data_IF_610449167603
#
_entry.id   IF_610449167603
#
_cell.length_a   1.000
_cell.length_b   1.000
_cell.length_c   1.000
_cell.angle_alpha   90.00
_cell.angle_beta   90.00
_cell.angle_gamma   90.00
#
_symmetry.space_group_name_H-M   'P 1'
#
loop_
_entity.id
_entity.type
_entity.pdbx_description
1 polymer ?
#
# COMPACT_ATOMS: atom_id res chain seq x y z
N UNK A 1 19.81 74.02 -36.93
CA UNK A 1 18.52 74.99 -38.35
C UNK A 1 17.27 73.97 -38.35
N UNK A 2 16.73 72.91 -37.58
CA UNK A 2 15.16 73.63 -37.93
C UNK A 2 14.40 73.23 -38.93
N UNK A 3 13.49 72.66 -39.30
CA UNK A 3 12.56 72.31 -40.60
C UNK A 3 12.61 71.92 -41.83
N UNK A 4 12.05 71.14 -43.00
CA UNK A 4 10.49 70.71 -42.82
C UNK A 4 10.21 70.00 -43.45
N UNK A 5 9.96 68.45 -43.76
CA UNK A 5 8.12 68.34 -44.53
C UNK A 5 8.40 68.96 -45.60
N UNK A 6 7.21 68.31 -46.16
CA UNK A 6 6.65 68.00 -47.71
C UNK A 6 6.91 67.23 -48.53
N UNK A 7 6.58 66.33 -49.64
CA UNK A 7 5.36 65.81 -50.18
C UNK A 7 5.24 64.63 -51.03
N UNK A 8 4.03 63.92 -50.91
CA UNK A 8 4.06 63.27 -52.43
C UNK A 8 4.90 62.82 -53.15
N UNK A 9 4.54 61.34 -53.47
CA UNK A 9 4.17 60.87 -54.41
C UNK A 9 3.89 59.33 -54.71
N UNK A 10 2.37 58.74 -54.44
CA UNK A 10 1.64 57.99 -55.83
C UNK A 10 2.48 56.94 -56.14
N UNK A 11 2.25 55.76 -55.45
CA UNK A 11 2.18 54.48 -56.22
C UNK A 11 1.17 53.51 -55.89
N UNK A 12 0.47 53.24 -56.92
CA UNK A 12 -0.30 52.24 -56.95
C UNK A 12 -0.78 51.06 -56.81
N UNK A 13 -0.83 50.04 -55.81
CA UNK A 13 -0.76 49.36 -55.91
C UNK A 13 -2.16 48.19 -55.66
N UNK A 14 -2.90 47.93 -56.44
CA UNK A 14 -4.40 47.26 -56.37
C UNK A 14 -3.68 45.70 -56.37
N UNK A 15 -4.48 45.40 -54.99
CA UNK A 15 -4.23 43.69 -54.02
C UNK A 15 -5.71 43.20 -54.54
N UNK A 16 -6.05 42.44 -55.37
CA UNK A 16 -7.24 41.79 -55.56
C UNK A 16 -7.03 40.48 -54.89
N UNK A 17 -8.13 40.43 -53.51
CA UNK A 17 -7.99 40.08 -52.93
C UNK A 17 -9.28 38.77 -53.39
N UNK A 18 -8.18 37.83 -53.67
CA UNK A 18 -9.18 36.16 -54.04
C UNK A 18 -9.13 35.60 -52.73
N UNK A 19 -10.14 35.37 -51.99
CA UNK A 19 -10.48 34.34 -50.91
C UNK A 19 -10.53 32.80 -51.48
N UNK A 20 -9.60 31.90 -51.44
CA UNK A 20 -9.99 30.79 -51.90
C UNK A 20 -10.57 30.17 -50.04
N UNK A 21 -11.41 29.19 -50.51
CA UNK A 21 -11.87 28.18 -49.01
C UNK A 21 -10.47 27.08 -49.65
N UNK A 22 -9.92 26.85 -48.29
CA UNK A 22 -8.88 25.69 -48.22
C UNK A 22 -9.84 24.39 -47.62
N UNK A 23 -10.84 23.75 -48.06
CA UNK A 23 -11.21 22.33 -47.96
C UNK A 23 -9.93 21.70 -47.59
N UNK A 24 -9.50 21.46 -46.18
CA UNK A 24 -8.94 20.78 -45.80
C UNK A 24 -9.88 19.48 -45.45
N UNK A 25 -9.81 18.33 -46.99
CA UNK A 25 -10.45 17.24 -46.76
C UNK A 25 -9.13 16.49 -46.01
N UNK A 26 -9.04 16.32 -44.76
CA UNK A 26 -8.28 15.07 -43.87
C UNK A 26 -9.01 13.98 -44.45
N UNK A 27 -8.09 12.85 -45.68
CA UNK A 27 -8.60 11.73 -45.64
C UNK A 27 -8.27 11.02 -44.33
N UNK A 28 -9.37 11.18 -43.22
CA UNK A 28 -9.55 10.25 -41.82
C UNK A 28 -9.51 8.56 -42.68
N UNK A 29 -8.26 7.76 -43.19
CA UNK A 29 -8.40 6.57 -43.31
C UNK A 29 -8.89 6.03 -41.98
N UNK A 30 -10.41 5.80 -42.18
CA UNK A 30 -10.84 4.60 -41.19
C UNK A 30 -10.09 3.81 -40.78
N UNK A 31 -9.14 3.57 -39.27
CA UNK A 31 -8.66 3.24 -38.88
C UNK A 31 -10.22 2.05 -38.15
N UNK A 32 -10.53 1.22 -38.85
CA UNK A 32 -11.29 -0.04 -38.67
C UNK A 32 -10.21 0.07 -37.05
N UNK A 33 -11.03 0.33 -36.15
CA UNK A 33 -10.66 0.10 -34.84
C UNK A 33 -10.97 -1.58 -34.32
N UNK A 34 -10.07 -2.34 -34.32
CA UNK A 34 -10.36 -3.71 -34.21
C UNK A 34 -11.06 -3.80 -32.39
N UNK A 35 -12.80 -4.37 -32.63
CA UNK A 35 -13.31 -4.27 -31.54
C UNK A 35 -12.89 -5.44 -30.72
N UNK A 36 -12.46 -5.00 -29.43
CA UNK A 36 -12.34 -5.95 -28.37
C UNK A 36 -10.43 -5.78 -28.16
N UNK A 37 -9.62 -4.74 -28.10
CA UNK A 37 -8.65 -5.22 -26.83
C UNK A 37 -8.71 -4.13 -26.33
N UNK A 38 -9.03 -4.27 -24.82
CA UNK A 38 -8.59 -2.89 -23.81
C UNK A 38 -6.89 -2.89 -23.49
N UNK A 39 -6.56 -2.03 -24.21
CA UNK A 39 -5.14 -1.61 -23.88
C UNK A 39 -5.07 -1.45 -22.14
N UNK A 40 -4.38 -3.09 -21.74
CA UNK A 40 -4.34 -3.02 -20.30
C UNK A 40 -3.61 -2.31 -19.74
N UNK A 41 -4.20 -0.93 -18.99
CA UNK A 41 -4.06 0.57 -18.39
C UNK A 41 -2.98 0.33 -17.42
N UNK A 42 -2.56 -0.68 -16.75
CA UNK A 42 -1.23 -1.04 -16.05
C UNK A 42 0.19 -1.18 -16.53
N UNK A 43 1.45 -0.51 -16.10
CA UNK A 43 2.54 -0.06 -16.47
C UNK A 43 3.20 -1.93 -15.91
N UNK A 44 4.05 -2.28 -15.64
CA UNK A 44 5.00 -3.24 -15.45
C UNK A 44 5.09 -2.95 -14.05
N UNK A 45 5.02 -2.17 -13.39
CA UNK A 45 5.77 -1.19 -11.89
C UNK A 45 4.54 -1.52 -11.15
N UNK A 46 3.43 -2.46 -11.83
CA UNK A 46 1.91 -2.73 -11.57
C UNK A 46 1.64 -2.68 -9.83
N UNK A 47 2.36 -3.49 -9.72
CA UNK A 47 1.82 -4.34 -8.05
C UNK A 47 2.54 -3.86 -6.95
N UNK A 48 1.87 -3.38 -5.91
CA UNK A 48 2.05 -3.13 -4.46
C UNK A 48 2.02 -4.35 -4.13
N UNK A 49 3.05 -5.19 -3.07
CA UNK A 49 2.70 -6.60 -2.33
C UNK A 49 2.94 -5.90 -0.57
N UNK A 50 1.94 -6.67 -0.20
CA UNK A 50 1.79 -6.25 1.37
C UNK A 50 1.88 -7.67 2.20
N UNK A 51 2.41 -8.20 3.12
CA UNK A 51 2.18 -9.26 4.00
C UNK A 51 1.10 -9.02 5.17
N UNK A 52 0.41 -9.79 5.48
CA UNK A 52 -0.12 -10.02 6.91
C UNK A 52 -0.81 -11.16 7.53
N UNK A 53 -0.16 -11.06 8.73
CA UNK A 53 -0.56 -12.18 9.22
C UNK A 53 -1.86 -12.40 9.22
N UNK A 54 -2.68 -14.12 9.15
CA UNK A 54 -4.29 -14.56 9.04
C UNK A 54 -4.36 -15.22 10.16
N UNK A 55 -4.33 -14.18 11.62
CA UNK A 55 -4.35 -15.40 12.70
C UNK A 55 -5.93 -16.12 12.86
N UNK A 56 -6.78 -15.36 12.15
CA UNK A 56 -8.05 -16.52 12.43
C UNK A 56 -7.79 -17.80 11.73
N UNK A 57 -7.00 -18.17 11.05
CA UNK A 57 -6.79 -19.38 10.25
C UNK A 57 -5.89 -20.04 11.06
N UNK A 58 -4.53 -20.02 10.90
CA UNK A 58 -3.50 -20.24 11.83
C UNK A 58 -2.11 -19.71 12.39
N UNK A 59 -1.16 -20.20 13.36
CA UNK A 59 0.07 -19.36 13.52
C UNK A 59 1.04 -19.55 12.32
N UNK A 60 0.56 -20.70 11.74
CA UNK A 60 2.03 -20.51 10.47
C UNK A 60 1.41 -19.80 9.05
N UNK A 61 -0.05 -19.74 9.05
CA UNK A 61 -0.43 -18.80 7.51
C UNK A 61 -0.65 -17.43 7.87
N UNK A 62 0.03 -16.97 6.87
CA UNK A 62 0.02 -15.25 6.34
C UNK A 62 -0.64 -14.99 5.32
N UNK A 63 -0.99 -14.31 4.75
CA UNK A 63 -1.76 -13.47 3.56
C UNK A 63 -0.37 -12.85 2.92
N UNK A 64 -0.29 -12.97 1.34
CA UNK A 64 -0.05 -11.94 0.54
C UNK A 64 -0.78 -11.31 -0.01
N UNK A 65 -1.26 -10.11 0.27
CA UNK A 65 -1.66 -9.66 -0.89
C UNK A 65 -0.63 -8.53 -2.05
N UNK A 66 -1.47 -8.88 -2.84
CA UNK A 66 -0.75 -8.26 -4.34
C UNK A 66 -2.12 -7.26 -4.82
N UNK A 67 -1.58 -5.95 -4.47
CA UNK A 67 -2.39 -4.87 -5.37
C UNK A 67 -1.81 -3.79 -6.12
N UNK A 68 -3.03 -4.38 -7.36
CA UNK A 68 -2.60 -3.00 -8.28
C UNK A 68 -2.32 -1.42 -8.08
N UNK A 69 -1.42 -0.99 -8.54
CA UNK A 69 -1.30 -0.12 -8.21
C UNK A 69 -2.15 1.33 -9.35
N UNK A 70 -3.14 1.11 -9.95
CA UNK A 70 -3.71 2.05 -10.52
C UNK A 70 -5.26 2.01 -10.16
N UNK A 71 -5.60 3.01 -9.58
CA UNK A 71 -7.31 2.97 -9.85
C UNK A 71 -7.63 3.64 -10.79
N UNK A 72 -8.64 2.55 -11.14
CA UNK A 72 -10.05 2.95 -12.08
C UNK A 72 -11.00 3.53 -11.77
N UNK A 73 -11.24 4.95 -12.15
CA UNK A 73 -12.42 5.63 -11.37
C UNK A 73 -13.47 5.78 -12.78
N UNK A 74 -14.62 5.43 -12.39
CA UNK A 74 -15.48 5.86 -13.33
C UNK A 74 -16.87 4.90 -13.40
N UNK A 75 -17.55 4.41 -14.55
CA UNK A 75 -18.54 3.50 -14.35
C UNK A 75 -18.20 2.31 -15.50
N UNK A 76 -17.10 1.85 -14.94
CA UNK A 76 -16.04 0.68 -15.42
C UNK A 76 -16.53 -0.58 -14.61
N UNK A 77 -17.05 -2.04 -15.32
CA UNK A 77 -17.00 -3.14 -14.34
C UNK A 77 -15.53 -3.75 -14.47
N UNK A 78 -14.96 -4.20 -13.42
CA UNK A 78 -13.73 -4.47 -13.58
C UNK A 78 -14.27 -6.40 -12.98
N UNK A 79 -13.35 -7.17 -14.21
CA UNK A 79 -13.63 -8.87 -13.87
C UNK A 79 -13.23 -8.87 -12.61
N UNK A 80 -12.92 -9.70 -12.11
CA UNK A 80 -12.45 -10.49 -10.54
C UNK A 80 -11.02 -10.71 -11.68
N UNK A 81 -9.58 -10.32 -10.54
CA UNK A 81 -8.71 -10.77 -11.03
C UNK A 81 -8.06 -12.17 -9.56
N UNK A 82 -7.41 -12.88 -10.18
CA UNK A 82 -7.69 -14.63 -9.26
C UNK A 82 -5.70 -15.13 -9.46
N UNK A 83 -5.07 -15.52 -8.50
CA UNK A 83 -3.89 -16.16 -8.79
C UNK A 83 -4.06 -17.38 -8.88
N UNK A 84 -2.83 -18.44 -9.64
CA UNK A 84 -2.70 -19.25 -9.79
C UNK A 84 -1.05 -19.69 -9.20
N UNK A 85 -0.66 -20.58 -8.44
CA UNK A 85 -0.22 -20.77 -7.25
C UNK A 85 0.30 -22.08 -7.30
N UNK A 86 1.84 -22.53 -7.94
CA UNK A 86 2.75 -23.01 -8.14
C UNK A 86 3.68 -23.62 -7.98
N UNK A 87 4.27 -24.61 -7.47
CA UNK A 87 5.22 -25.00 -6.76
C UNK A 87 6.87 -25.70 -7.43
N UNK A 88 7.64 -24.57 -8.12
CA UNK A 88 8.32 -25.47 -9.31
C UNK A 88 10.16 -25.50 -8.73
N UNK A 89 10.52 -26.52 -8.45
CA UNK A 89 11.82 -26.55 -7.80
C UNK A 89 11.63 -25.95 -5.61
N UNK A 90 12.77 -25.27 -5.90
CA UNK A 90 12.69 -24.32 -4.47
C UNK A 90 11.81 -23.09 -4.94
N UNK A 91 10.96 -22.78 -6.40
CA UNK A 91 10.41 -21.48 -6.37
C UNK A 91 9.29 -21.61 -6.56
N UNK A 92 8.26 -20.86 -5.82
CA UNK A 92 6.64 -20.23 -5.55
C UNK A 92 6.52 -19.60 -6.19
N UNK A 93 5.70 -19.88 -7.70
CA UNK A 93 5.62 -19.36 -8.65
C UNK A 93 3.88 -18.59 -8.46
N UNK A 94 3.58 -17.42 -8.47
CA UNK A 94 2.78 -16.86 -8.12
C UNK A 94 2.03 -16.34 -9.48
N UNK A 95 1.31 -16.44 -10.32
CA UNK A 95 0.75 -15.81 -11.56
C UNK A 95 -0.47 -15.27 -11.28
N UNK A 96 -0.30 -13.80 -12.05
CA UNK A 96 -1.71 -13.17 -11.48
C UNK A 96 -2.61 -13.48 -13.05
N UNK A 97 -3.42 -13.81 -12.92
CA UNK A 97 -4.51 -13.38 -14.15
C UNK A 97 -5.24 -12.20 -14.21
N UNK A 98 -4.85 -11.36 -14.84
CA UNK A 98 -5.01 -9.94 -14.70
C UNK A 98 -6.96 -9.29 -14.53
N UNK A 99 -7.61 -8.57 -13.70
CA UNK A 99 -8.85 -8.31 -14.15
C UNK A 99 -9.02 -7.06 -15.54
N UNK A 100 -9.88 -7.31 -16.60
CA UNK A 100 -10.12 -6.47 -17.56
C UNK A 100 -11.33 -5.41 -17.00
N UNK A 101 -11.00 -3.88 -17.57
CA UNK A 101 -11.86 -3.26 -17.36
C UNK A 101 -12.97 -3.30 -18.29
N UNK A 102 -14.02 -3.81 -18.28
CA UNK A 102 -15.39 -3.57 -19.10
C UNK A 102 -16.25 -2.23 -18.85
N UNK A 103 -16.03 -1.42 -20.65
CA UNK A 103 -16.67 -0.69 -20.42
C UNK A 103 -18.12 -1.24 -20.30
N UNK A 104 -19.27 -0.58 -19.70
CA UNK A 104 -20.57 -0.55 -20.06
C UNK A 104 -21.20 -0.86 -21.64
N UNK A 105 -20.44 -1.42 -22.64
CA UNK A 105 -21.02 -1.51 -23.60
C UNK A 105 -22.40 -1.30 -24.19
N UNK A 106 -23.28 -0.74 -23.65
CA UNK A 106 -24.99 -0.05 -23.68
C UNK A 106 -24.56 1.13 -24.01
N UNK A 107 -24.56 1.58 -25.07
CA UNK A 107 -24.80 2.71 -26.36
C UNK A 107 -24.66 4.42 -25.58
N UNK A 108 -24.00 5.00 -26.02
CA UNK A 108 -23.44 6.09 -25.61
C UNK A 108 -24.47 7.23 -24.61
N UNK A 109 -24.60 6.65 -23.40
CA UNK A 109 -25.61 7.77 -22.77
C UNK A 109 -25.04 8.44 -21.76
N UNK A 110 -24.61 9.53 -22.76
CA UNK A 110 -24.45 10.67 -21.57
C UNK A 110 -25.51 11.10 -20.43
N UNK A 111 -26.45 10.50 -20.85
CA UNK A 111 -27.86 11.17 -19.85
C UNK A 111 -28.50 10.07 -18.64
N UNK A 112 -28.06 10.08 -17.49
CA UNK A 112 -29.15 9.89 -16.79
C UNK A 112 -29.09 8.24 -15.89
N UNK A 113 -27.69 7.74 -15.46
CA UNK A 113 -28.05 6.90 -14.31
C UNK A 113 -26.77 7.32 -13.32
N UNK A 114 -27.41 7.11 -12.12
CA UNK A 114 -26.67 7.45 -10.77
C UNK A 114 -25.57 6.33 -10.28
N UNK A 115 -24.50 6.19 -11.67
CA UNK A 115 -23.27 5.77 -11.10
C UNK A 115 -22.42 6.46 -9.89
N UNK A 116 -22.00 5.39 -8.98
CA UNK A 116 -21.49 5.27 -8.24
C UNK A 116 -19.84 5.86 -8.60
N UNK A 117 -19.71 6.39 -8.29
CA UNK A 117 -17.61 6.71 -9.10
C UNK A 117 -17.13 5.86 -8.11
N UNK A 118 -17.12 5.03 -7.90
CA UNK A 118 -15.72 4.03 -6.84
C UNK A 118 -14.73 3.84 -7.25
N UNK A 119 -13.70 4.07 -6.62
CA UNK A 119 -12.29 3.97 -6.98
C UNK A 119 -11.96 2.73 -6.41
N UNK A 120 -12.05 1.54 -7.24
CA UNK A 120 -11.36 0.09 -6.72
C UNK A 120 -10.06 0.18 -6.92
N UNK A 121 -9.22 -0.05 -6.14
CA UNK A 121 -8.63 -0.66 -6.17
C UNK A 121 -8.08 -2.30 -6.31
N UNK A 122 -7.51 -3.37 -7.18
CA UNK A 122 -7.80 -4.46 -7.63
C UNK A 122 -6.27 -4.75 -6.71
N UNK A 123 -7.21 -6.03 -5.57
CA UNK A 123 -6.00 -6.62 -4.80
C UNK A 123 -6.39 -7.68 -4.85
N UNK A 124 -5.72 -9.14 -4.73
CA UNK A 124 -6.28 -10.50 -4.69
C UNK A 124 -4.68 -11.08 -3.26
N UNK A 125 -5.29 -11.76 -2.40
CA UNK A 125 -4.58 -12.55 -0.58
C UNK A 125 -3.88 -13.96 -1.40
N UNK A 126 -3.30 -13.75 -1.23
CA UNK A 126 -2.26 -14.89 -1.71
C UNK A 126 -2.61 -16.02 -0.24
N UNK A 127 -2.48 -17.03 0.53
CA UNK A 127 -2.95 -17.31 1.76
C UNK A 127 -1.66 -18.32 1.57
N UNK A 128 -0.23 -18.01 2.72
CA UNK A 128 0.72 -19.29 2.53
C UNK A 128 1.20 -19.41 3.60
N UNK A 129 1.70 -20.65 3.86
CA UNK A 129 1.91 -21.59 4.94
C UNK A 129 3.70 -21.84 5.36
N UNK A 130 3.64 -21.06 6.27
CA UNK A 130 5.32 -21.39 6.65
C UNK A 130 5.42 -22.69 6.32
N UNK A 131 5.07 -23.25 7.25
CA UNK A 131 5.54 -24.65 7.40
C UNK A 131 5.66 -25.57 6.35
N UNK A 132 4.46 -25.60 4.51
CA UNK A 132 4.80 -25.86 3.51
C UNK A 132 5.95 -25.35 3.26
N UNK A 133 6.24 -23.92 2.95
CA UNK A 133 7.30 -23.32 2.18
C UNK A 133 8.64 -24.33 2.64
N UNK A 134 8.91 -24.10 3.96
CA UNK A 134 9.85 -24.75 4.56
C UNK A 134 9.86 -26.60 4.36
N UNK A 135 8.85 -27.39 4.08
CA UNK A 135 8.93 -28.51 3.52
C UNK A 135 9.42 -28.68 2.04
N UNK A 136 8.30 -27.83 1.40
CA UNK A 136 8.68 -27.80 -0.20
C UNK A 136 9.98 -26.94 -0.41
N UNK A 137 11.08 -26.69 0.58
CA UNK A 137 12.31 -25.94 0.58
C UNK A 137 12.17 -24.42 -0.77
N UNK A 138 11.44 -23.91 -0.25
CA UNK A 138 10.72 -22.64 -1.70
C UNK A 138 12.18 -21.73 -0.79
N UNK A 139 13.41 -20.96 -2.29
CA UNK A 139 13.83 -20.50 -1.39
C UNK A 139 13.23 -19.17 -2.53
N UNK A 140 12.72 -19.05 -3.40
CA UNK A 140 12.12 -17.64 -4.16
C UNK A 140 10.62 -17.32 -4.42
N UNK A 141 10.29 -16.33 -4.48
CA UNK A 141 8.68 -16.58 -4.54
C UNK A 141 9.13 -15.60 -6.32
N UNK A 142 8.55 -16.19 -6.94
CA UNK A 142 8.36 -15.82 -8.35
C UNK A 142 7.02 -15.08 -8.63
N UNK A 143 6.58 -13.72 -9.01
CA UNK A 143 5.74 -13.21 -9.61
C UNK A 143 5.94 -12.97 -10.62
N UNK A 144 4.45 -13.58 -11.46
CA UNK A 144 4.19 -13.72 -13.01
C UNK A 144 3.17 -12.93 -13.16
N UNK A 145 2.83 -11.93 -14.35
CA UNK A 145 1.44 -11.58 -14.86
C UNK A 145 1.58 -12.57 -16.02
N UNK A 146 0.19 -12.85 -16.65
CA UNK A 146 -0.10 -13.47 -17.52
C UNK A 146 0.06 -12.96 -18.88
N UNK A 147 -0.47 -11.87 -18.90
CA UNK A 147 -0.27 -10.50 -20.05
C UNK A 147 0.80 -9.91 -19.65
N UNK A 148 2.19 -9.62 -18.83
CA UNK A 148 3.24 -9.12 -19.31
C UNK A 148 4.58 -9.62 -18.88
N UNK A 149 4.29 -11.30 -18.38
CA UNK A 149 5.48 -12.18 -17.77
C UNK A 149 5.91 -11.82 -16.85
N UNK A 150 6.96 -12.29 -16.47
CA UNK A 150 8.00 -12.10 -14.92
C UNK A 150 8.37 -10.48 -14.62
N UNK A 151 7.62 -10.10 -13.54
CA UNK A 151 7.82 -8.99 -12.89
C UNK A 151 8.63 -8.83 -11.78
N UNK A 152 8.89 -10.03 -10.88
CA UNK A 152 9.21 -9.78 -9.47
C UNK A 152 9.72 -11.09 -9.03
N UNK A 153 11.36 -11.50 -8.87
CA UNK A 153 11.50 -12.46 -8.39
C UNK A 153 11.96 -12.00 -6.73
N UNK A 154 11.51 -12.41 -5.97
CA UNK A 154 12.32 -12.22 -4.63
C UNK A 154 12.95 -13.77 -3.86
N UNK A 155 14.02 -13.55 -3.11
CA UNK A 155 14.83 -14.29 -2.80
C UNK A 155 14.19 -14.56 -1.20
N UNK A 156 13.65 -15.42 -0.51
CA UNK A 156 13.34 -15.91 0.92
C UNK A 156 14.33 -16.33 1.52
N UNK A 157 14.35 -16.41 3.19
CA UNK A 157 14.80 -16.74 3.67
C UNK A 157 13.78 -17.33 4.67
N UNK A 158 12.95 -18.51 5.00
CA UNK A 158 12.02 -18.75 6.07
C UNK A 158 12.85 -19.43 7.39
N UNK A 159 12.03 -18.74 8.72
CA UNK A 159 12.60 -19.41 9.50
C UNK A 159 11.43 -19.47 10.82
N UNK A 160 11.18 -20.62 11.76
CA UNK A 160 10.27 -20.39 12.38
C UNK A 160 9.34 -18.87 12.72
N UNK A 161 10.11 -18.10 13.74
CA UNK A 161 9.76 -17.05 14.03
C UNK A 161 9.29 -15.86 12.25
N UNK A 162 10.17 -15.86 11.63
CA UNK A 162 10.06 -14.91 10.79
C UNK A 162 10.17 -15.23 9.20
N UNK A 163 9.93 -14.93 7.92
CA UNK A 163 10.91 -14.59 7.01
C UNK A 163 11.41 -13.59 5.96
N UNK A 164 12.30 -13.74 6.03
CA UNK A 164 13.70 -12.59 4.76
C UNK A 164 13.24 -12.90 3.48
N UNK A 165 12.53 -11.41 3.12
CA UNK A 165 13.08 -11.55 1.86
C UNK A 165 13.87 -10.25 1.35
N UNK A 166 14.21 -10.45 0.46
CA UNK A 166 15.55 -10.00 -0.04
C UNK A 166 15.01 -9.94 -1.44
N UNK A 167 14.99 -8.34 -2.07
CA UNK A 167 14.73 -7.53 -3.30
C UNK A 167 15.77 -7.12 -3.93
N UNK A 168 16.46 -7.51 -5.04
CA UNK A 168 17.61 -6.78 -5.72
C UNK A 168 16.58 -5.83 -6.43
N UNK A 169 16.97 -5.02 -5.80
CA UNK A 169 16.56 -3.96 -7.46
C UNK A 169 18.10 -3.00 -8.24
N UNK A 170 18.49 -2.95 -9.45
CA UNK A 170 19.34 -1.99 -9.95
C UNK A 170 20.54 -1.14 -9.05
N UNK A 171 19.68 -0.88 -7.71
CA UNK A 171 20.99 0.07 -6.94
C UNK A 171 21.23 -0.43 -5.65
N UNK A 172 20.20 -1.58 -5.44
CA UNK A 172 19.98 -1.33 -4.35
C UNK A 172 19.73 -2.86 -4.00
N UNK A 173 19.73 -3.61 -2.75
CA UNK A 173 19.39 -4.87 -2.42
C UNK A 173 18.45 -4.53 -1.37
N UNK A 174 17.39 -4.85 -1.22
CA UNK A 174 16.22 -4.24 -0.03
C UNK A 174 16.07 -5.72 0.71
N UNK A 175 16.62 -5.68 2.01
CA UNK A 175 16.11 -6.20 3.24
C UNK A 175 14.60 -6.65 3.64
N UNK A 176 13.95 -7.43 3.75
CA UNK A 176 12.47 -6.99 4.96
C UNK A 176 11.86 -8.28 5.48
N UNK A 177 11.89 -8.37 6.98
CA UNK A 177 11.66 -9.02 7.55
C UNK A 177 10.06 -8.99 7.79
N UNK A 178 9.18 -10.42 7.50
CA UNK A 178 8.16 -10.44 8.33
C UNK A 178 7.99 -11.27 9.35
N UNK A 179 7.35 -10.99 10.41
CA UNK A 179 7.42 -12.05 11.69
C UNK A 179 5.88 -12.75 11.94
N UNK A 180 6.11 -14.02 12.40
CA UNK A 180 5.55 -14.40 12.73
C UNK A 180 4.96 -14.78 13.79
N UNK A 181 3.68 -13.80 14.05
CA UNK A 181 3.32 -13.61 15.43
C UNK A 181 2.08 -14.42 16.01
N UNK A 182 2.30 -15.04 17.30
CA UNK A 182 1.34 -15.85 17.46
C UNK A 182 -0.18 -15.27 17.65
N UNK A 183 -1.53 -15.95 17.59
CA UNK A 183 -3.02 -15.69 17.08
C UNK A 183 -3.20 -14.64 18.51
N UNK A 184 -2.27 -14.77 19.47
CA UNK A 184 -2.66 -13.97 20.66
C UNK A 184 -2.37 -12.60 20.81
N UNK A 185 -1.97 -12.38 19.49
CA UNK A 185 -0.73 -10.94 19.65
C UNK A 185 -1.86 -9.89 19.45
N UNK A 186 -1.46 -8.84 19.94
CA UNK A 186 -2.17 -7.19 20.32
C UNK A 186 -1.48 -6.04 20.41
N UNK A 187 -1.25 -5.20 19.76
CA UNK A 187 -0.96 -3.64 19.77
C UNK A 187 -1.82 -2.86 20.48
N UNK A 188 -0.86 -2.30 21.74
CA UNK A 188 -1.16 -0.79 22.47
C UNK A 188 -0.86 0.18 21.82
N UNK A 189 -1.57 0.62 21.62
CA UNK A 189 -1.60 1.91 21.21
C UNK A 189 -1.94 3.59 21.52
N UNK A 190 -0.92 4.79 21.55
CA UNK A 190 -1.52 5.54 22.37
C UNK A 190 -1.79 7.07 20.75
N UNK A 191 -2.97 6.81 19.97
CA UNK A 191 -2.93 7.68 19.23
C UNK A 191 -2.90 9.22 18.64
N UNK A 192 -2.86 9.37 20.18
CA UNK A 192 -2.36 11.28 20.29
C UNK A 192 -1.32 11.30 20.58
N UNK A 193 -0.27 10.47 20.94
CA UNK A 193 0.80 10.77 21.45
C UNK A 193 2.00 11.04 20.26
N UNK A 194 2.66 12.09 20.44
CA UNK A 194 3.68 12.09 19.87
C UNK A 194 4.68 10.82 20.11
N UNK A 195 5.46 11.08 18.76
CA UNK A 195 6.58 9.57 19.00
C UNK A 195 8.17 9.97 20.02
N UNK A 196 7.81 9.41 21.03
CA UNK A 196 8.77 9.90 21.85
C UNK A 196 9.39 8.22 22.65
N UNK A 197 10.26 8.23 23.21
CA UNK A 197 10.72 7.37 23.90
C UNK A 197 9.81 6.79 25.22
N UNK A 198 9.77 8.08 26.36
CA UNK A 198 8.94 8.04 27.19
C UNK A 198 7.16 7.46 26.66
N UNK A 199 6.83 7.89 25.93
CA UNK A 199 5.47 6.98 25.76
C UNK A 199 5.74 5.52 25.43
N UNK A 200 6.64 5.07 24.60
CA UNK A 200 6.72 3.60 24.53
C UNK A 200 6.99 2.61 25.83
N UNK A 201 7.79 3.55 26.34
CA UNK A 201 8.10 3.00 28.12
C UNK A 201 6.78 2.72 28.85
N UNK A 202 6.58 3.63 28.68
CA UNK A 202 4.56 4.49 29.64
C UNK A 202 3.66 2.80 28.94
N UNK A 203 3.37 3.13 27.98
CA UNK A 203 3.08 1.68 27.44
C UNK A 203 3.57 0.37 27.52
N UNK A 204 4.59 0.34 27.68
CA UNK A 204 5.30 -1.21 27.83
C UNK A 204 4.82 -1.35 29.30
N UNK A 205 5.22 -0.63 30.23
CA UNK A 205 4.72 -0.91 31.91
C UNK A 205 3.57 -1.02 32.07
N UNK A 206 2.50 -0.54 31.10
CA UNK A 206 0.72 -0.14 31.24
C UNK A 206 0.68 -1.64 30.76
N UNK A 207 0.86 -2.19 29.52
CA UNK A 207 0.87 -3.73 29.60
C UNK A 207 1.63 -4.63 30.32
N UNK A 208 2.52 -4.87 30.75
CA UNK A 208 2.83 -5.62 31.72
C UNK A 208 2.09 -5.43 32.65
N UNK A 209 1.50 -4.41 33.49
CA UNK A 209 0.49 -4.34 34.53
C UNK A 209 -0.63 -4.81 34.34
N UNK A 210 -0.82 -5.08 32.89
CA UNK A 210 -2.32 -5.79 32.54
C UNK A 210 -2.15 -6.84 32.77
N UNK A 211 -0.72 -7.58 32.31
CA UNK A 211 -0.63 -8.69 32.67
C UNK A 211 -0.37 -9.53 30.99
N UNK A 212 -0.01 -8.58 29.97
CA UNK A 212 0.68 -8.64 28.75
C UNK A 212 2.12 -9.11 28.82
N UNK A 213 2.82 -9.64 28.10
CA UNK A 213 4.06 -10.11 27.69
C UNK A 213 4.37 -9.27 26.57
N UNK A 214 5.53 -8.69 26.79
CA UNK A 214 6.24 -8.01 25.54
C UNK A 214 6.42 -9.01 24.37
N UNK A 215 6.23 -8.69 22.88
CA UNK A 215 6.51 -9.64 22.12
C UNK A 215 7.82 -10.43 21.73
N UNK A 216 8.72 -9.01 22.40
CA UNK A 216 10.45 -9.38 22.27
C UNK A 216 10.61 -10.65 23.06
N UNK A 217 9.88 -10.80 23.92
CA UNK A 217 9.97 -11.93 24.84
C UNK A 217 9.32 -13.78 24.26
N UNK A 218 8.40 -13.21 23.33
CA UNK A 218 8.18 -14.61 23.04
C UNK A 218 8.72 -14.73 21.47
N UNK A 219 9.03 -14.00 21.09
CA UNK A 219 8.97 -13.73 19.61
C UNK A 219 10.13 -13.49 19.43
N UNK A 220 11.14 -14.32 19.68
CA UNK A 220 13.40 -14.70 19.64
C UNK A 220 13.49 -13.94 18.24
N UNK A 221 14.47 -12.40 18.04
CA UNK A 221 14.73 -12.12 17.59
C UNK A 221 13.84 -10.71 16.71
N UNK A 222 13.17 -10.67 17.34
CA UNK A 222 12.13 -9.26 16.84
C UNK A 222 12.82 -8.42 17.62
N UNK A 223 12.20 -7.35 16.65
CA UNK A 223 12.76 -5.94 16.80
C UNK A 223 12.32 -4.84 16.58
N UNK A 224 11.63 -4.13 17.46
CA UNK A 224 10.46 -3.06 17.17
C UNK A 224 11.03 -1.96 16.31
N UNK A 225 10.22 -1.55 15.02
CA UNK A 225 10.80 -0.26 14.73
C UNK A 225 11.01 0.51 15.15
N UNK A 226 12.70 1.35 15.10
CA UNK A 226 12.73 2.51 15.83
C UNK A 226 12.00 3.50 15.94
N UNK A 227 11.25 3.98 14.92
CA UNK A 227 10.37 5.17 14.44
C UNK A 227 9.01 5.11 15.23
N UNK A 228 8.69 3.65 15.82
CA UNK A 228 7.45 3.27 16.58
C UNK A 228 7.34 3.87 17.88
N UNK A 229 7.52 4.63 18.17
CA UNK A 229 7.20 5.22 19.83
C UNK A 229 5.62 5.02 20.23
N UNK A 230 4.82 5.54 19.45
CA UNK A 230 3.10 5.14 19.92
C UNK A 230 2.58 4.21 20.15
N UNK A 231 3.56 2.95 20.07
CA UNK A 231 2.65 1.76 20.17
C UNK A 231 3.53 0.80 20.43
N UNK A 232 2.70 -0.28 21.22
CA UNK A 232 4.01 -1.65 21.79
C UNK A 232 2.51 -2.79 21.13
N UNK A 233 3.61 -3.86 20.83
CA UNK A 233 3.00 -5.29 20.53
C UNK A 233 3.21 -6.25 21.79
N UNK A 234 2.47 -7.25 21.81
CA UNK A 234 2.66 -7.61 23.04
C UNK A 234 1.59 -9.28 22.65
N UNK A 235 2.26 -10.29 23.71
CA UNK A 235 1.59 -11.76 23.67
C UNK A 235 0.10 -11.74 24.88
N UNK A 236 -1.01 -11.61 24.46
CA UNK A 236 -1.92 -11.85 25.08
C UNK A 236 -2.11 -13.36 25.68
N UNK A 237 -1.96 -13.94 26.08
CA UNK A 237 -1.76 -15.44 26.79
C UNK A 237 -2.97 -15.93 27.27
N UNK A 238 -3.32 -15.74 28.24
CA UNK A 238 -4.90 -14.98 29.23
C UNK A 238 -5.83 -14.81 28.13
N UNK A 239 -5.95 -14.38 27.18
CA UNK A 239 -6.93 -13.63 26.00
C UNK A 239 -7.49 -12.60 26.48
N UNK A 240 -7.15 -12.07 27.39
CA UNK A 240 -8.25 -10.82 27.92
C UNK A 240 -8.75 -9.90 26.81
N UNK A 241 -7.60 -9.41 26.38
CA UNK A 241 -8.39 -8.41 25.06
C UNK A 241 -8.60 -8.93 23.93
N UNK A 242 -7.52 -9.94 23.43
CA UNK A 242 -7.63 -10.83 21.78
C UNK A 242 -9.37 -11.31 22.08
N UNK A 243 -9.98 -11.57 22.40
CA UNK A 243 -11.48 -12.15 23.06
C UNK A 243 -12.18 -10.87 22.49
N UNK A 244 -12.03 -9.87 22.35
CA UNK A 244 -13.31 -8.69 22.63
C UNK A 244 -12.66 -7.96 21.21
N UNK A 245 -11.84 -8.24 20.42
CA UNK A 245 -10.91 -7.88 19.17
C UNK A 245 -11.20 -9.15 17.77
N UNK A 246 -12.87 -9.06 17.64
CA UNK A 246 -13.01 -9.85 16.60
C UNK A 246 -12.57 -9.94 15.00
N UNK A 247 -12.17 -8.23 14.70
CA UNK A 247 -11.87 -8.12 13.96
C UNK A 247 -10.09 -7.33 13.63
N UNK A 248 -9.65 -7.12 12.65
CA UNK A 248 -8.16 -6.33 11.91
C UNK A 248 -8.36 -5.06 12.38
N UNK A 249 -10.01 -4.39 12.14
CA UNK A 249 -10.36 -2.89 12.71
C UNK A 249 -10.28 -2.98 14.15
N UNK A 250 -11.40 -3.30 14.74
CA UNK A 250 -11.75 -3.09 16.42
C UNK A 250 -10.74 -2.73 16.99
N UNK A 251 -11.03 -1.69 17.30
CA UNK A 251 -10.32 -0.73 18.29
C UNK A 251 -11.22 -0.73 19.57
N UNK A 252 -10.65 -1.14 20.82
CA UNK A 252 -10.96 -0.87 22.18
C UNK A 252 -10.46 -0.16 22.94
N UNK A 253 -10.60 0.89 23.55
CA UNK A 253 -10.34 1.42 24.84
C UNK A 253 -10.09 0.65 25.86
N UNK A 254 -8.96 0.31 26.06
CA UNK A 254 -8.00 -0.24 27.52
C UNK A 254 -7.67 -0.03 28.48
N UNK A 255 -7.40 1.77 28.07
CA UNK A 255 -7.09 2.49 29.60
C UNK A 255 -6.12 4.17 29.20
N UNK A 256 -5.43 4.40 30.04
CA UNK A 256 -4.62 5.71 30.30
C UNK A 256 -3.23 5.11 30.43
N UNK A 257 -2.17 6.09 30.12
CA UNK A 257 -1.39 6.69 30.56
C UNK A 257 -0.77 7.37 31.22
N UNK A 258 0.10 8.10 31.91
CA UNK A 258 0.88 9.67 32.27
C UNK A 258 2.31 9.59 31.58
N UNK A 259 2.30 10.69 30.90
CA UNK A 259 3.18 11.05 30.84
C UNK A 259 3.63 12.59 30.53
N UNK A 260 4.91 13.13 30.44
CA UNK A 260 5.69 14.55 30.94
C UNK A 260 5.95 15.18 29.87
N UNK A 261 5.41 16.01 29.63
CA UNK A 261 6.00 17.41 28.46
C UNK A 261 6.57 18.40 28.88
N UNK A 262 7.90 18.87 28.43
CA UNK A 262 8.42 19.99 28.78
C UNK A 262 7.57 21.37 28.29
N UNK A 263 6.96 22.29 28.64
CA UNK A 263 6.51 23.27 28.02
C UNK A 263 7.36 24.34 28.04
N UNK A 264 7.98 25.63 27.27
CA UNK A 264 8.83 26.25 27.34
C UNK A 264 7.79 27.72 27.43
N UNK A 265 7.73 28.34 28.90
CA UNK A 265 7.12 29.56 28.55
C UNK A 265 7.69 30.77 29.22
N UNK A 266 7.36 32.30 29.36
CA UNK A 266 7.83 33.05 29.85
C UNK A 266 8.51 33.08 30.57
N UNK A 267 8.26 32.22 32.01
CA UNK A 267 9.19 31.74 33.04
C UNK A 267 10.07 30.61 32.94
N UNK A 268 10.38 29.86 31.48
CA UNK A 268 11.25 29.32 31.51
C UNK A 268 10.63 27.87 31.94
N UNK A 269 10.72 26.45 31.47
CA UNK A 269 10.71 25.25 31.23
C UNK A 269 9.52 24.97 32.42
N UNK A 270 8.33 24.31 32.04
CA UNK A 270 7.95 23.76 33.01
C UNK A 270 6.91 22.24 32.24
N UNK A 271 7.40 21.01 34.07
CA UNK A 271 6.62 19.96 33.25
C UNK A 271 5.79 19.84 33.48
N UNK A 272 4.88 19.81 32.16
CA UNK A 272 3.09 19.15 32.80
C UNK A 272 2.97 17.41 32.40
N UNK A 273 2.30 16.65 33.37
CA UNK A 273 1.71 15.75 33.08
C UNK A 273 0.16 15.78 32.41
N UNK A 274 0.33 15.02 30.94
CA UNK A 274 -0.71 14.62 30.57
C UNK A 274 -1.09 13.42 30.05
N UNK A 275 -2.53 13.06 29.91
CA UNK A 275 -3.05 11.64 30.01
C UNK A 275 -3.36 11.61 28.21
N UNK A 276 -2.91 10.25 27.93
CA UNK A 276 -2.80 9.75 27.16
C UNK A 276 -3.90 8.15 27.05
N UNK A 277 -4.82 8.31 26.15
CA UNK A 277 -5.80 7.33 26.12
C UNK A 277 -5.24 5.75 25.26
N UNK A 278 -4.82 4.54 26.11
CA UNK A 278 -4.65 3.83 25.42
C UNK A 278 -5.47 2.97 24.62
N UNK A 279 -5.33 2.68 23.31
CA UNK A 279 -6.35 1.18 22.46
C UNK A 279 -5.23 0.41 22.29
N UNK A 280 -6.45 -1.03 22.56
CA UNK A 280 -6.05 -2.13 21.92
C UNK A 280 -6.08 -1.90 20.68
N UNK A 281 -5.64 -3.08 19.62
CA UNK A 281 -5.92 -3.75 18.18
C UNK A 281 -5.26 -5.28 17.80
N UNK A 282 -6.30 -5.54 16.99
CA UNK A 282 -5.44 -6.64 16.97
C UNK A 282 -3.85 -5.77 15.82
N UNK A 283 -2.92 -6.78 15.97
CA UNK A 283 -1.82 -6.49 15.37
C UNK A 283 -1.41 -6.32 13.80
N UNK A 284 -2.02 -5.34 13.40
CA UNK A 284 -1.62 -5.91 11.80
C UNK A 284 -0.57 -5.76 11.45
N UNK A 285 0.18 -6.70 11.08
CA UNK A 285 1.49 -6.98 10.66
C UNK A 285 1.77 -6.73 9.52
N UNK A 286 0.84 -5.16 8.96
CA UNK A 286 0.98 -5.01 7.28
C UNK A 286 2.13 -4.41 7.20
N UNK A 287 3.05 -5.41 6.25
CA UNK A 287 3.93 -5.48 5.57
C UNK A 287 3.19 -4.07 4.56
N UNK A 288 3.63 -2.70 4.46
CA UNK A 288 3.16 -1.65 3.92
C UNK A 288 4.36 -0.92 3.25
N UNK A 289 4.63 -0.76 1.96
CA UNK A 289 5.92 0.03 1.91
C UNK A 289 5.79 1.54 1.45
N UNK A 290 4.72 2.21 2.50
CA UNK A 290 5.05 3.36 3.26
C UNK A 290 5.98 3.30 4.26
N UNK A 291 6.34 2.05 4.96
CA UNK A 291 7.04 2.18 5.89
C UNK A 291 8.49 2.60 5.30
N UNK A 292 8.84 2.52 3.89
CA UNK A 292 10.25 2.63 3.49
C UNK A 292 9.97 4.27 2.99
N UNK A 293 9.82 5.00 4.00
CA UNK A 293 9.38 6.96 3.69
C UNK A 293 10.54 7.10 3.94
N UNK A 294 11.09 7.30 2.95
CA UNK A 294 12.18 8.29 2.51
C UNK A 294 13.71 8.20 2.84
N UNK A 295 14.32 7.77 1.89
CA UNK A 295 15.78 8.32 2.16
C UNK A 295 15.84 8.74 0.81
N UNK A 296 15.25 10.09 0.73
CA UNK A 296 16.07 11.46 -0.24
C UNK A 296 16.82 12.55 0.44
#
# INVERSE_FOLDING_TARGET
MIQKLFSSFLFSMILISMTLPLSARADVKDYEQEEGTSANMFSHNAYEIAFFNTPHLSDNTFTMRVSATGKVSGCTHMTGSYVEVKTVGDTLKIEVVESEALLNDKEPLYAHYSCQIKGSESFFDVLLDRDKLIADKVEHIQLRSRAYGDFQTVDIKINKNNIKFTATLPREEKHIVFWFHPKSTVTLQAPNAKSRDDVRDAIRAFGMAQGLTPIEDVVKGYHFPHDAHNYVVFSDTDGRLVKDLDTLDTRIPVGQITVTETRYGANGPVEEQYHLKIIAKRTNNTFNRRYSKRLH
#
